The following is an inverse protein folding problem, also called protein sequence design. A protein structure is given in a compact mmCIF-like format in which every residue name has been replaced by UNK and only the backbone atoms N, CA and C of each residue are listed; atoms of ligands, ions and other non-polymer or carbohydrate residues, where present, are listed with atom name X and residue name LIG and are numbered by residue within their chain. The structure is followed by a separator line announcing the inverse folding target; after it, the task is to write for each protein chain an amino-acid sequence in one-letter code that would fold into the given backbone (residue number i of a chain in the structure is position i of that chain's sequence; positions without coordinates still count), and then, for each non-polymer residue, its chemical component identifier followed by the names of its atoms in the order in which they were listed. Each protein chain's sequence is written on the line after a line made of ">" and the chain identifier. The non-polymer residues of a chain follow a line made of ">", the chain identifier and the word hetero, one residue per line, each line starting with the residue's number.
data_IF_081242973398
#
_entry.id   IF_081242973398
#
_cell.length_a   1.000
_cell.length_b   1.000
_cell.length_c   1.000
_cell.angle_alpha   90.00
_cell.angle_beta   90.00
_cell.angle_gamma   90.00
#
_symmetry.space_group_name_H-M   'P 1'
#
loop_
_entity.id
_entity.type
_entity.pdbx_description
1 polymer ?
#
# COMPACT_ATOMS: atom_id res chain seq x y z
N UNK A 1 -19.50 14.77 1.35
CA UNK A 1 -19.23 13.90 0.31
C UNK A 1 -18.74 12.80 0.62
N UNK A 2 -19.03 11.58 -0.27
CA UNK A 2 -17.79 10.62 -0.47
C UNK A 2 -17.46 10.72 -1.90
N UNK A 3 -15.84 10.70 -1.72
CA UNK A 3 -14.66 10.65 -2.84
C UNK A 3 -13.86 9.47 -2.70
N UNK A 4 -13.47 9.01 -3.89
CA UNK A 4 -12.41 7.90 -4.13
C UNK A 4 -11.51 8.46 -4.87
N UNK A 5 -10.23 8.62 -4.07
CA UNK A 5 -8.95 8.75 -4.30
C UNK A 5 -7.81 7.77 -4.76
N UNK A 6 -7.52 7.84 -5.47
CA UNK A 6 -6.64 6.68 -6.44
C UNK A 6 -7.49 5.48 -7.00
N UNK A 7 -6.58 4.29 -7.38
CA UNK A 7 -5.75 3.84 -6.89
C UNK A 7 -4.64 4.42 -7.79
N UNK A 8 -4.57 4.92 -9.20
CA UNK A 8 -3.93 5.73 -10.10
C UNK A 8 -3.52 6.78 -9.88
N UNK A 9 -3.88 7.94 -8.79
CA UNK A 9 -4.00 8.94 -8.86
C UNK A 9 -1.97 9.13 -8.58
N UNK A 10 -1.54 10.25 -9.07
CA UNK A 10 -0.08 10.80 -9.14
C UNK A 10 0.36 10.93 -7.55
N UNK A 11 -0.13 11.63 -7.19
CA UNK A 11 -0.03 11.95 -5.51
C UNK A 11 -0.19 10.87 -4.46
N UNK A 12 -0.35 9.51 -5.49
CA UNK A 12 -0.43 8.37 -4.32
C UNK A 12 0.84 7.79 -4.04
N UNK A 13 1.91 8.06 -4.64
CA UNK A 13 3.28 7.25 -5.12
C UNK A 13 3.45 5.71 -4.78
N UNK A 14 2.22 5.44 -5.54
CA UNK A 14 2.58 3.88 -5.62
C UNK A 14 0.95 3.33 -6.44
N UNK A 15 0.38 2.22 -5.48
CA UNK A 15 -0.79 2.24 -5.23
C UNK A 15 -1.46 2.38 -4.12
N UNK A 16 -2.75 3.24 -3.39
CA UNK A 16 -3.63 3.40 -2.53
C UNK A 16 -4.82 3.91 -2.98
N UNK A 17 -5.42 3.43 -2.55
CA UNK A 17 -6.89 4.02 -2.50
C UNK A 17 -7.59 4.38 -1.22
N UNK A 18 -7.90 5.33 -1.12
CA UNK A 18 -8.61 6.55 -0.23
C UNK A 18 -9.75 6.81 -0.55
N UNK A 19 -11.15 5.61 0.38
CA UNK A 19 -12.14 6.44 0.58
C UNK A 19 -12.06 7.45 1.68
N UNK A 20 -12.47 8.88 0.64
CA UNK A 20 -12.35 10.06 2.03
C UNK A 20 -14.15 10.66 2.26
N UNK A 21 -14.64 10.96 3.41
CA UNK A 21 -15.89 11.59 3.54
C UNK A 21 -15.33 12.91 4.21
N UNK A 22 -15.94 13.53 3.18
CA UNK A 22 -15.47 14.98 3.50
C UNK A 22 -16.73 16.20 3.60
N UNK A 23 -16.44 17.06 4.70
CA UNK A 23 -17.39 18.60 4.43
C UNK A 23 -17.25 19.67 3.90
N UNK A 24 -17.18 20.09 2.59
CA UNK A 24 -16.41 20.65 2.38
C UNK A 24 -15.19 20.63 1.68
N UNK A 25 -13.90 21.20 2.17
CA UNK A 25 -12.74 21.26 2.00
C UNK A 25 -12.03 20.75 3.09
N UNK A 26 -12.85 20.41 4.02
CA UNK A 26 -12.35 19.21 5.29
C UNK A 26 -12.55 17.94 5.25
N UNK A 27 -11.81 17.24 5.48
CA UNK A 27 -11.96 15.35 5.69
C UNK A 27 -12.12 15.12 6.82
N UNK A 28 -13.79 14.82 7.31
CA UNK A 28 -14.16 13.95 8.33
C UNK A 28 -13.70 12.71 8.74
N UNK A 29 -13.40 12.18 7.55
CA UNK A 29 -13.21 10.29 7.57
C UNK A 29 -12.13 10.29 6.22
N UNK A 30 -11.16 9.54 6.89
CA UNK A 30 -10.74 8.74 5.96
C UNK A 30 -10.68 7.27 5.94
N UNK A 31 -10.76 6.27 5.27
CA UNK A 31 -10.84 4.67 5.23
C UNK A 31 -9.59 4.76 4.27
N UNK A 32 -8.61 4.15 4.24
CA UNK A 32 -6.91 3.31 3.34
C UNK A 32 -7.64 2.39 3.11
N UNK A 33 -7.61 1.57 1.82
CA UNK A 33 -8.07 0.50 0.99
C UNK A 33 -6.10 0.02 0.70
N UNK A 34 -5.75 -0.55 1.24
CA UNK A 34 -4.21 -1.08 1.55
C UNK A 34 -4.10 -2.77 0.92
N UNK A 35 -2.94 -3.20 0.58
CA UNK A 35 -3.23 -4.31 0.06
C UNK A 35 -3.11 -4.66 -1.11
N UNK A 36 -3.53 -3.45 -2.20
CA UNK A 36 -3.54 -3.53 -4.07
C UNK A 36 -1.51 -4.04 -4.37
N UNK A 37 -0.80 -3.47 -3.11
CA UNK A 37 0.64 -4.29 -3.32
C UNK A 37 0.93 -5.06 -2.82
N UNK A 38 0.05 -6.06 -2.02
CA UNK A 38 0.64 -6.98 -0.81
C UNK A 38 0.96 -8.25 -1.96
N UNK A 39 2.32 -9.00 -1.65
CA UNK A 39 2.72 -10.47 -2.76
C UNK A 39 2.92 -11.40 -1.78
N UNK A 40 2.68 -11.19 -0.58
CA UNK A 40 2.03 -12.69 0.44
C UNK A 40 4.24 -12.73 0.68
N UNK A 41 5.01 -11.95 0.67
CA UNK A 41 6.42 -11.76 1.03
C UNK A 41 6.83 -12.71 2.07
N UNK A 42 6.44 -12.43 3.87
CA UNK A 42 6.24 -13.63 4.89
C UNK A 42 6.02 -15.07 4.19
N UNK A 43 4.87 -15.83 4.11
CA UNK A 43 4.24 -16.90 3.22
C UNK A 43 5.80 -17.43 2.30
N UNK A 44 6.19 -16.84 1.12
CA UNK A 44 7.24 -17.06 0.74
C UNK A 44 8.57 -17.32 1.37
N UNK A 45 8.89 -16.15 2.02
CA UNK A 45 10.11 -16.53 2.78
C UNK A 45 9.96 -18.14 4.09
N UNK A 46 8.79 -18.67 4.39
CA UNK A 46 8.58 -19.47 5.44
C UNK A 46 9.18 -21.20 4.02
N UNK A 47 9.09 -20.73 3.41
CA UNK A 47 9.87 -21.85 2.31
C UNK A 47 10.53 -21.96 1.74
N UNK A 48 11.43 -20.92 2.10
CA UNK A 48 13.03 -20.33 1.24
C UNK A 48 14.21 -20.53 2.95
N UNK A 49 15.64 -20.89 1.92
CA UNK A 49 16.30 -21.01 3.03
C UNK A 49 16.64 -19.80 3.24
N UNK A 50 17.25 -19.30 4.73
CA UNK A 50 17.50 -17.45 5.24
C UNK A 50 18.75 -16.83 3.55
N UNK A 51 19.28 -17.26 2.88
CA UNK A 51 19.98 -16.31 2.34
C UNK A 51 19.26 -15.95 1.01
N UNK A 52 17.86 -17.29 0.81
CA UNK A 52 17.46 -16.91 -0.69
C UNK A 52 16.09 -15.78 -0.09
N UNK A 53 16.17 -15.19 0.80
CA UNK A 53 14.68 -14.65 1.52
C UNK A 53 15.66 -12.83 1.65
N UNK A 54 17.09 -12.73 1.37
CA UNK A 54 17.59 -11.89 1.41
C UNK A 54 16.93 -10.56 0.53
N UNK A 55 16.95 -11.00 -0.72
CA UNK A 55 16.26 -10.21 -1.85
C UNK A 55 14.80 -9.90 -1.81
N UNK A 56 14.19 -10.39 -1.05
CA UNK A 56 12.89 -10.49 -0.69
C UNK A 56 12.73 -9.17 0.47
N UNK A 57 13.91 -8.81 1.18
CA UNK A 57 13.71 -7.72 2.18
C UNK A 57 14.46 -6.61 1.42
N UNK A 58 15.00 -6.59 0.21
CA UNK A 58 15.69 -5.44 -0.48
C UNK A 58 14.04 -4.96 -1.36
N UNK A 59 13.02 -5.48 -1.10
CA UNK A 59 11.97 -5.01 -2.19
C UNK A 59 10.98 -4.77 -1.23
N UNK A 60 10.82 -4.73 0.03
CA UNK A 60 9.94 -4.49 1.05
C UNK A 60 9.38 -2.74 1.09
N UNK A 61 10.79 -1.91 1.39
CA UNK A 61 10.99 -0.70 0.94
C UNK A 61 11.98 -1.12 0.11
N UNK A 62 11.47 -0.07 -1.03
CA UNK A 62 12.40 0.16 -2.48
C UNK A 62 13.00 1.48 -2.59
N UNK A 63 12.68 2.14 -1.69
CA UNK A 63 13.68 3.20 -1.23
C UNK A 63 14.87 3.30 -0.48
N UNK A 64 14.59 2.23 0.64
CA UNK A 64 15.92 2.55 1.48
C UNK A 64 16.71 0.64 2.12
#
# INVERSE_FOLDING_TARGET
>A
MTMNFGPQHPAAHGVLRLILEMDGEVIEHADPHIGLLHRGTEKLAESKPFNQSIGYMDRLDYVS
#
